data_IF_289079809325
#
_entry.id   IF_289079809325
#
_cell.length_a   1.000
_cell.length_b   1.000
_cell.length_c   1.000
_cell.angle_alpha   90.00
_cell.angle_beta   90.00
_cell.angle_gamma   90.00
#
_symmetry.space_group_name_H-M   'P 1'
#
loop_
_entity.id
_entity.type
_entity.pdbx_description
1 polymer ?
#
# COMPACT_ATOMS: atom_id res chain seq x y z
N UNK A 1 13.14 58.72 -13.75
CA UNK A 1 12.64 59.10 -12.09
C UNK A 1 12.99 57.39 -11.88
N UNK A 2 13.97 56.88 -11.01
CA UNK A 2 14.92 56.76 -9.56
C UNK A 2 14.26 57.34 -8.47
N UNK A 3 14.98 56.27 -8.08
CA UNK A 3 14.41 55.97 -6.37
C UNK A 3 13.34 55.22 -5.82
N UNK A 4 13.35 54.01 -5.01
CA UNK A 4 14.04 53.80 -3.89
C UNK A 4 14.04 52.64 -3.57
N UNK A 5 14.71 51.16 -3.37
CA UNK A 5 15.54 51.14 -1.99
C UNK A 5 15.27 50.94 -0.82
N UNK A 6 14.71 49.68 -0.52
CA UNK A 6 15.28 49.45 1.02
C UNK A 6 15.34 47.96 1.47
N UNK A 7 16.93 47.78 1.23
CA UNK A 7 17.14 46.94 2.11
C UNK A 7 16.94 46.52 3.49
N UNK A 8 16.70 45.66 4.62
CA UNK A 8 16.66 45.43 6.00
C UNK A 8 17.01 44.07 6.24
N UNK A 9 18.39 43.87 6.36
CA UNK A 9 19.32 42.59 6.92
C UNK A 9 18.99 42.75 8.34
N UNK A 10 18.26 41.92 8.60
CA UNK A 10 18.56 41.10 10.07
C UNK A 10 18.67 39.71 10.16
N UNK A 11 20.25 39.08 10.29
CA UNK A 11 20.28 38.01 11.20
C UNK A 11 20.21 37.79 12.23
N UNK A 12 19.57 36.47 13.09
CA UNK A 12 20.34 36.23 14.51
C UNK A 12 20.19 34.62 14.25
N UNK A 13 21.74 34.55 14.51
CA UNK A 13 22.26 32.81 14.89
C UNK A 13 21.26 32.00 15.98
N UNK A 14 20.92 31.51 16.24
CA UNK A 14 20.75 30.21 17.11
C UNK A 14 21.37 29.12 16.81
N UNK A 15 22.65 29.25 16.78
CA UNK A 15 23.68 27.98 17.48
C UNK A 15 23.12 28.31 19.20
N UNK A 16 22.33 27.33 19.62
CA UNK A 16 22.55 26.95 21.10
C UNK A 16 23.04 25.62 21.53
N UNK A 17 24.05 25.54 21.76
CA UNK A 17 25.33 24.38 22.26
C UNK A 17 23.89 23.54 23.41
N UNK A 18 23.71 22.33 23.16
CA UNK A 18 23.38 20.91 24.34
C UNK A 18 24.67 21.37 24.58
N UNK A 19 24.52 22.19 26.17
CA UNK A 19 25.78 21.53 26.95
C UNK A 19 25.11 20.15 27.31
N UNK A 20 25.70 18.75 27.31
CA UNK A 20 25.84 17.44 28.25
C UNK A 20 26.35 17.71 29.91
N UNK A 21 24.94 17.78 30.40
CA UNK A 21 25.15 17.59 32.04
C UNK A 21 24.70 16.50 32.30
N UNK A 22 26.09 15.95 32.54
CA UNK A 22 26.65 14.74 33.24
C UNK A 22 25.99 14.73 34.43
N UNK A 23 25.32 13.67 34.72
CA UNK A 23 24.59 13.58 36.69
C UNK A 23 25.85 12.66 37.30
N UNK A 24 26.33 13.44 38.13
CA UNK A 24 27.12 12.56 38.95
C UNK A 24 26.20 11.95 39.76
N UNK A 25 26.65 10.71 40.44
CA UNK A 25 26.68 10.09 41.86
C UNK A 25 25.29 9.74 42.25
N UNK A 26 25.48 8.07 41.79
CA UNK A 26 24.63 7.21 41.97
C UNK A 26 25.09 6.03 42.60
N UNK A 27 25.25 5.60 43.65
CA UNK A 27 26.33 4.56 44.19
C UNK A 27 25.95 3.19 43.60
N UNK A 28 27.19 2.61 43.50
CA UNK A 28 27.56 1.61 43.29
C UNK A 28 26.91 0.41 44.05
N UNK A 29 25.66 -0.23 43.59
CA UNK A 29 24.90 -1.28 44.21
C UNK A 29 25.81 -2.33 43.60
N UNK A 30 25.65 -3.39 44.41
CA UNK A 30 26.23 -4.88 44.67
C UNK A 30 26.26 -5.71 42.98
N UNK A 31 27.06 -5.99 42.27
CA UNK A 31 26.91 -7.44 41.16
C UNK A 31 26.09 -8.39 41.56
N UNK A 32 25.00 -8.30 41.17
CA UNK A 32 23.97 -9.44 41.36
C UNK A 32 23.95 -9.33 39.98
N UNK A 33 24.97 -10.34 39.24
CA UNK A 33 25.45 -11.17 38.27
C UNK A 33 23.49 -11.82 37.95
N UNK A 34 22.95 -11.41 37.04
CA UNK A 34 22.11 -12.17 36.51
C UNK A 34 21.91 -13.88 36.42
N UNK A 35 21.15 -14.24 37.20
CA UNK A 35 21.29 -15.80 37.44
C UNK A 35 21.31 -16.21 35.92
N UNK A 36 22.12 -17.28 35.82
CA UNK A 36 21.95 -17.92 34.40
C UNK A 36 20.70 -18.86 35.07
N UNK A 37 20.23 -18.27 33.60
CA UNK A 37 18.65 -18.75 33.04
C UNK A 37 18.89 -20.32 33.00
N UNK A 38 18.74 -21.48 33.47
CA UNK A 38 18.98 -22.87 33.03
C UNK A 38 18.93 -23.29 31.74
N UNK A 39 19.52 -23.74 30.64
CA UNK A 39 19.39 -23.81 29.31
C UNK A 39 18.26 -24.68 28.94
N UNK A 40 17.82 -23.59 28.07
CA UNK A 40 16.09 -23.79 27.79
C UNK A 40 16.62 -25.04 26.81
N UNK A 41 15.03 -25.65 27.21
CA UNK A 41 15.61 -27.50 26.88
C UNK A 41 15.44 -27.04 25.10
N UNK A 42 16.04 -28.39 24.59
CA UNK A 42 15.47 -28.15 23.14
C UNK A 42 14.24 -27.94 22.36
N UNK A 43 13.75 -27.49 21.44
CA UNK A 43 12.48 -27.23 20.77
C UNK A 43 11.98 -29.06 20.38
N UNK A 44 10.81 -29.09 20.81
CA UNK A 44 10.07 -30.36 20.50
C UNK A 44 10.57 -30.38 18.88
N UNK A 45 10.72 -31.91 18.68
CA UNK A 45 10.67 -32.42 17.50
C UNK A 45 9.38 -32.51 17.00
N UNK A 46 9.57 -31.84 15.70
CA UNK A 46 8.02 -31.56 15.02
C UNK A 46 7.80 -32.69 13.89
N UNK A 47 7.31 -34.02 14.38
CA UNK A 47 6.91 -34.87 13.64
C UNK A 47 5.95 -34.66 12.43
N UNK A 48 4.77 -34.16 13.01
CA UNK A 48 3.64 -34.43 12.26
C UNK A 48 3.87 -33.57 10.88
N UNK A 49 2.95 -33.58 9.49
CA UNK A 49 2.97 -32.69 8.76
C UNK A 49 1.49 -32.03 8.64
N UNK A 50 1.44 -30.92 8.00
CA UNK A 50 0.49 -30.15 7.94
C UNK A 50 0.21 -29.28 8.56
N UNK A 51 -1.60 -29.43 8.79
CA UNK A 51 -2.13 -29.02 9.69
C UNK A 51 -2.13 -30.02 11.07
N UNK A 52 -1.70 -30.84 11.30
CA UNK A 52 -1.14 -31.64 12.27
C UNK A 52 -0.30 -31.22 12.75
N UNK A 53 0.44 -30.78 12.19
CA UNK A 53 2.32 -30.05 12.43
C UNK A 53 1.59 -28.89 13.26
N UNK A 54 0.99 -28.02 12.68
CA UNK A 54 0.57 -27.14 13.04
C UNK A 54 0.24 -26.97 14.40
N UNK A 55 -0.98 -27.70 14.78
CA UNK A 55 -1.66 -28.69 15.98
C UNK A 55 -0.46 -28.86 16.75
N UNK A 56 0.22 -29.43 16.54
CA UNK A 56 2.03 -29.75 17.56
C UNK A 56 2.71 -28.68 18.14
N UNK A 57 2.65 -27.75 16.82
CA UNK A 57 3.59 -26.27 17.70
C UNK A 57 2.73 -25.66 18.49
N UNK A 58 1.71 -25.46 18.40
CA UNK A 58 0.54 -24.82 18.90
C UNK A 58 0.44 -24.88 20.63
N UNK A 59 0.45 -26.51 20.49
CA UNK A 59 0.19 -27.35 21.71
C UNK A 59 1.49 -27.37 22.66
N UNK A 60 2.62 -27.11 21.82
CA UNK A 60 4.09 -26.96 22.86
C UNK A 60 4.33 -25.47 23.26
N UNK A 61 3.03 -24.25 22.22
CA UNK A 61 3.23 -23.01 23.09
C UNK A 61 4.50 -22.19 21.76
N UNK A 62 4.70 -23.26 20.93
CA UNK A 62 5.68 -22.37 20.00
C UNK A 62 4.97 -21.49 19.12
N UNK A 63 3.55 -21.47 19.11
CA UNK A 63 2.51 -20.57 18.32
C UNK A 63 1.51 -20.60 19.08
N UNK A 64 0.44 -19.47 19.17
CA UNK A 64 -1.05 -19.41 19.54
C UNK A 64 -1.43 -18.53 18.82
N UNK A 65 -2.98 -18.41 18.94
CA UNK A 65 -3.95 -17.25 17.89
C UNK A 65 -3.69 -15.70 18.58
N UNK A 66 -3.39 -15.09 17.20
CA UNK A 66 -2.71 -14.32 17.22
C UNK A 66 -3.73 -12.63 17.95
N UNK A 67 -3.67 -11.99 19.16
CA UNK A 67 -4.81 -11.32 19.55
C UNK A 67 -4.56 -10.02 18.65
N UNK A 68 -5.78 -9.48 19.10
CA UNK A 68 -6.55 -8.59 18.44
C UNK A 68 -5.35 -6.94 18.16
N UNK A 69 -4.83 -6.76 19.69
CA UNK A 69 -3.86 -5.96 20.16
C UNK A 69 -2.62 -5.94 19.07
N UNK A 70 -2.07 -7.41 19.07
CA UNK A 70 -0.93 -7.70 18.71
C UNK A 70 -0.90 -7.33 16.81
N UNK A 71 -2.22 -7.87 16.06
CA UNK A 71 -2.68 -7.52 15.16
C UNK A 71 -3.13 -5.82 14.49
N UNK A 72 -3.60 -5.08 15.50
CA UNK A 72 -3.65 -3.90 15.55
C UNK A 72 -2.05 -3.01 15.22
N UNK A 73 -1.32 -3.36 16.49
CA UNK A 73 0.02 -2.83 16.46
C UNK A 73 0.96 -3.10 15.36
N UNK A 74 0.99 -4.22 14.13
CA UNK A 74 1.62 -4.29 13.11
C UNK A 74 0.93 -3.51 12.13
N UNK A 75 -0.49 -3.41 12.12
CA UNK A 75 -1.15 -3.03 11.37
C UNK A 75 -1.05 -1.44 10.76
N UNK A 76 -0.41 -1.12 12.56
CA UNK A 76 -0.09 0.76 12.90
C UNK A 76 0.78 0.88 11.56
N UNK A 77 1.99 -0.28 12.56
CA UNK A 77 3.56 0.20 11.67
C UNK A 77 3.58 -0.07 10.07
N UNK A 78 3.17 -1.44 9.82
CA UNK A 78 2.86 -1.61 8.23
C UNK A 78 2.34 -0.27 7.44
N UNK A 79 1.50 0.57 8.12
CA UNK A 79 0.59 1.24 7.40
C UNK A 79 1.18 2.67 7.38
N UNK A 80 2.38 2.70 8.18
CA UNK A 80 2.89 4.25 8.40
C UNK A 80 3.97 4.50 6.85
N UNK A 81 4.34 3.73 6.08
CA UNK A 81 4.95 4.51 4.61
C UNK A 81 3.68 4.53 3.46
N UNK A 82 2.36 3.92 4.39
CA UNK A 82 1.69 4.31 3.73
C UNK A 82 -0.01 5.26 3.55
N UNK A 83 0.92 6.13 4.92
CA UNK A 83 -0.42 6.95 5.00
C UNK A 83 0.48 8.22 4.42
N UNK A 84 -0.52 9.51 3.70
CA UNK A 84 -0.22 10.58 3.01
C UNK A 84 -0.96 11.66 3.47
N UNK A 85 -1.00 12.88 2.99
CA UNK A 85 -1.75 13.99 3.44
C UNK A 85 -3.05 13.91 2.53
N UNK A 86 -3.11 12.94 1.60
CA UNK A 86 -4.98 12.56 1.51
C UNK A 86 -5.25 11.75 1.83
N UNK A 87 -4.22 10.61 2.90
CA UNK A 87 -5.41 9.22 3.67
C UNK A 87 -4.50 9.31 4.92
N UNK A 88 -4.14 10.23 5.80
CA UNK A 88 -3.37 10.59 7.00
C UNK A 88 -3.82 9.33 8.13
N UNK A 89 -5.02 8.43 8.39
CA UNK A 89 -5.11 7.69 9.32
C UNK A 89 -5.62 6.10 8.09
N UNK A 90 -4.55 5.54 7.29
CA UNK A 90 -4.46 4.71 6.23
C UNK A 90 -4.14 3.06 7.61
N UNK A 91 -4.74 2.66 7.57
CA UNK A 91 -4.48 1.26 7.91
C UNK A 91 -4.83 -0.14 6.88
N UNK A 92 -3.87 -0.43 7.26
CA UNK A 92 -3.90 -2.25 6.65
C UNK A 92 -4.79 -2.92 7.42
N UNK A 93 -5.60 -3.62 6.72
CA UNK A 93 -5.94 -5.06 7.62
C UNK A 93 -5.91 -5.93 6.79
N UNK A 94 -4.49 -6.37 7.44
CA UNK A 94 -3.62 -7.80 7.44
C UNK A 94 -4.61 -8.64 8.37
N UNK A 95 -4.87 -9.90 8.47
CA UNK A 95 -5.31 -10.53 9.12
C UNK A 95 -4.46 -11.90 9.35
N UNK A 96 -3.50 -12.18 10.73
CA UNK A 96 -2.66 -13.01 11.32
C UNK A 96 -3.41 -13.96 12.39
N UNK A 97 -3.60 -15.43 11.71
CA UNK A 97 -4.25 -16.27 12.70
C UNK A 97 -3.09 -16.74 13.50
N UNK A 98 -2.06 -16.76 13.80
CA UNK A 98 -0.66 -17.24 14.72
C UNK A 98 -0.03 -16.14 14.84
N UNK A 99 0.40 -16.11 16.41
CA UNK A 99 1.81 -15.46 16.59
C UNK A 99 2.58 -16.36 16.81
N UNK A 100 3.73 -16.36 16.62
CA UNK A 100 5.24 -16.91 16.83
C UNK A 100 5.48 -16.66 18.37
N UNK A 101 5.56 -17.72 19.47
CA UNK A 101 6.18 -17.46 20.89
C UNK A 101 7.63 -17.86 20.73
N UNK A 102 7.91 -18.39 19.94
CA UNK A 102 9.24 -19.52 20.09
C UNK A 102 10.19 -20.29 19.14
N UNK A 103 10.82 -20.37 18.47
CA UNK A 103 11.43 -20.70 17.67
C UNK A 103 11.26 -21.79 17.20
N UNK A 104 10.56 -22.15 15.81
CA UNK A 104 10.20 -23.74 15.32
C UNK A 104 10.73 -23.87 14.13
N UNK A 105 10.47 -25.05 13.40
CA UNK A 105 10.68 -25.99 12.07
C UNK A 105 9.19 -25.40 11.60
N UNK A 106 8.69 -24.98 10.23
CA UNK A 106 7.62 -25.28 9.78
C UNK A 106 7.47 -27.07 9.61
N UNK A 107 6.22 -27.18 10.01
CA UNK A 107 6.03 -28.74 9.76
C UNK A 107 5.93 -29.35 8.09
N UNK A 108 6.47 -30.04 7.76
CA UNK A 108 6.61 -30.84 6.08
C UNK A 108 4.99 -30.61 5.55
N UNK A 109 4.47 -30.43 4.25
CA UNK A 109 3.36 -30.52 3.65
C UNK A 109 2.44 -28.99 4.31
N UNK A 110 2.97 -27.72 4.19
CA UNK A 110 2.55 -26.21 4.52
C UNK A 110 2.26 -26.18 3.28
N UNK A 111 2.59 -26.28 1.86
CA UNK A 111 1.95 -26.35 0.43
C UNK A 111 0.94 -27.20 0.36
N UNK A 112 0.59 -27.81 0.87
CA UNK A 112 -0.96 -28.43 0.42
C UNK A 112 -1.70 -27.89 1.72
N UNK A 113 -1.96 -26.55 2.64
CA UNK A 113 -2.53 -25.91 3.29
C UNK A 113 -3.15 -24.98 2.38
N UNK A 114 -4.31 -24.04 2.77
CA UNK A 114 -4.98 -22.66 2.88
C UNK A 114 -3.79 -21.43 3.27
N UNK A 115 -3.58 -20.64 2.55
CA UNK A 115 -2.66 -19.93 3.23
C UNK A 115 -2.88 -19.73 4.46
N UNK A 116 -1.33 -19.81 5.12
CA UNK A 116 -1.84 -19.03 6.82
C UNK A 116 -0.84 -17.56 7.09
N UNK A 117 -1.02 -16.92 8.06
CA UNK A 117 -0.82 -15.97 8.07
C UNK A 117 -0.39 -15.90 9.36
N UNK A 118 1.07 -15.60 10.03
CA UNK A 118 2.40 -15.49 11.29
C UNK A 118 2.76 -14.54 11.17
N UNK A 119 2.22 -13.77 12.78
CA UNK A 119 2.63 -12.89 13.52
C UNK A 119 4.11 -13.19 14.05
N UNK A 120 5.46 -12.53 13.71
CA UNK A 120 6.63 -12.89 13.99
C UNK A 120 7.40 -11.63 14.98
N UNK A 121 7.32 -11.60 16.46
CA UNK A 121 7.65 -10.67 17.20
C UNK A 121 9.27 -10.25 17.29
N UNK A 122 9.89 -8.96 17.38
CA UNK A 122 10.68 -8.82 17.15
C UNK A 122 12.24 -9.71 18.24
N UNK A 123 11.64 -9.99 19.18
CA UNK A 123 12.26 -10.59 20.24
C UNK A 123 12.60 -12.59 19.86
N UNK A 124 11.71 -13.10 18.74
CA UNK A 124 11.69 -14.33 18.06
C UNK A 124 12.64 -14.58 16.94
N UNK A 125 13.63 -15.48 17.01
CA UNK A 125 14.30 -15.87 16.05
C UNK A 125 13.42 -16.33 14.94
N UNK A 126 13.68 -15.50 13.41
CA UNK A 126 12.62 -16.51 12.39
C UNK A 126 12.48 -17.97 12.51
N UNK A 127 11.37 -18.65 11.86
CA UNK A 127 10.84 -19.60 12.16
C UNK A 127 12.06 -20.13 10.64
N UNK A 128 11.95 -21.84 10.72
CA UNK A 128 13.02 -22.54 9.91
C UNK A 128 12.52 -23.61 9.21
N UNK A 129 13.02 -23.85 8.23
CA UNK A 129 11.95 -25.43 7.31
C UNK A 129 11.05 -24.22 5.95
N UNK A 130 10.45 -25.15 5.18
CA UNK A 130 9.42 -24.18 3.83
C UNK A 130 8.30 -23.97 4.64
N UNK A 131 7.87 -22.42 4.92
CA UNK A 131 7.09 -22.02 4.97
C UNK A 131 5.85 -22.34 4.30
N UNK A 132 5.77 -23.42 3.07
CA UNK A 132 4.64 -23.25 1.92
C UNK A 132 4.11 -22.18 1.26
N UNK A 133 2.73 -22.43 1.48
CA UNK A 133 1.84 -20.93 1.35
C UNK A 133 1.57 -19.78 2.31
N UNK A 134 2.37 -20.47 3.45
CA UNK A 134 2.43 -18.90 4.72
C UNK A 134 3.09 -17.65 4.77
N UNK A 135 2.82 -17.27 5.22
CA UNK A 135 2.92 -15.63 5.73
C UNK A 135 3.26 -15.09 6.97
N UNK A 136 4.70 -14.41 7.04
CA UNK A 136 5.01 -14.03 8.06
C UNK A 136 4.83 -12.77 8.10
N UNK A 137 4.24 -11.77 8.91
CA UNK A 137 4.26 -10.51 9.05
C UNK A 137 5.35 -10.33 10.18
N UNK A 138 6.50 -9.16 10.18
CA UNK A 138 7.55 -9.09 11.03
C UNK A 138 7.24 -7.82 11.74
N UNK A 139 7.58 -8.05 12.83
CA UNK A 139 7.76 -6.49 14.00
C UNK A 139 7.80 -5.36 13.14
N UNK A 140 8.89 -5.15 12.00
CA UNK A 140 8.26 -3.95 11.22
C UNK A 140 7.50 -3.57 10.39
N UNK A 141 6.68 -4.39 10.18
CA UNK A 141 5.79 -4.09 8.80
C UNK A 141 5.84 -4.78 7.80
N UNK A 142 6.81 -5.56 8.04
CA UNK A 142 7.29 -6.21 6.54
C UNK A 142 6.51 -7.89 6.73
N UNK A 143 6.96 -8.30 5.33
CA UNK A 143 5.99 -9.78 5.35
C UNK A 143 7.26 -10.36 4.18
N UNK A 144 7.41 -11.70 5.04
CA UNK A 144 7.96 -12.71 4.10
C UNK A 144 7.27 -13.48 3.86
N UNK A 145 7.73 -14.40 2.57
CA UNK A 145 6.85 -15.15 2.09
C UNK A 145 6.42 -15.68 0.92
N UNK A 146 6.81 -17.21 0.22
CA UNK A 146 6.89 -16.85 -1.68
C UNK A 146 5.17 -16.60 -1.98
N UNK A 147 4.09 -17.00 -1.03
CA UNK A 147 2.90 -16.18 -1.61
C UNK A 147 2.77 -15.11 -1.20
N UNK A 148 3.47 -14.34 -0.69
CA UNK A 148 3.24 -13.29 0.53
C UNK A 148 3.47 -12.01 -0.06
N UNK A 149 3.56 -11.59 -1.37
CA UNK A 149 4.59 -11.02 -1.88
C UNK A 149 4.07 -9.69 -1.85
N UNK A 150 5.13 -9.20 -1.48
CA UNK A 150 5.25 -7.34 -0.78
C UNK A 150 4.44 -6.38 -2.19
N UNK A 151 4.48 -5.38 -1.48
CA UNK A 151 4.08 -4.52 -2.96
C UNK A 151 5.63 -4.46 -3.96
N UNK A 152 6.59 -4.39 -2.88
CA UNK A 152 8.06 -4.28 -4.23
C UNK A 152 8.33 -5.76 -4.44
N UNK A 153 8.37 -6.42 -4.42
CA UNK A 153 8.49 -8.26 -5.15
C UNK A 153 7.35 -8.24 -5.95
N UNK A 154 6.26 -7.64 -6.28
CA UNK A 154 5.46 -7.41 -7.13
C UNK A 154 6.17 -6.75 -8.04
N UNK A 155 6.22 -5.30 -7.95
CA UNK A 155 6.59 -4.69 -9.21
C UNK A 155 8.09 -4.81 -9.78
N UNK A 156 9.27 -5.35 -8.67
CA UNK A 156 10.15 -5.89 -9.43
C UNK A 156 9.88 -7.26 -10.63
N UNK A 157 9.11 -8.18 -9.97
CA UNK A 157 8.82 -9.02 -10.89
C UNK A 157 7.58 -8.88 -12.29
N UNK A 158 7.54 -7.61 -12.21
CA UNK A 158 6.93 -6.54 -13.22
C UNK A 158 7.58 -6.06 -13.85
N UNK A 159 8.77 -5.34 -13.60
CA UNK A 159 9.88 -4.82 -14.45
C UNK A 159 10.84 -5.73 -15.17
N UNK A 160 10.58 -6.72 -14.69
CA UNK A 160 11.33 -7.93 -15.42
C UNK A 160 10.44 -8.21 -16.23
N UNK A 161 9.09 -8.63 -16.65
CA UNK A 161 8.38 -9.21 -17.60
C UNK A 161 8.13 -7.46 -18.82
N UNK A 162 7.89 -6.53 -18.08
CA UNK A 162 8.07 -4.97 -18.99
C UNK A 162 9.05 -5.09 -19.85
N UNK A 163 10.37 -5.13 -18.86
CA UNK A 163 11.97 -5.66 -19.80
C UNK A 163 11.78 -6.56 -20.79
N UNK A 164 11.56 -7.87 -20.66
CA UNK A 164 11.23 -8.71 -21.38
C UNK A 164 10.22 -8.38 -22.44
N UNK A 165 9.26 -7.81 -22.72
CA UNK A 165 8.45 -7.47 -23.66
C UNK A 165 8.79 -6.27 -24.39
N UNK A 166 9.37 -5.52 -24.04
CA UNK A 166 9.59 -4.17 -24.65
C UNK A 166 8.34 -2.81 -24.65
N UNK A 167 8.49 -2.26 -25.88
CA UNK A 167 7.55 -1.26 -25.96
C UNK A 167 6.35 -1.70 -26.97
N UNK A 168 6.25 -2.91 -26.98
CA UNK A 168 5.20 -3.82 -27.96
C UNK A 168 3.82 -3.90 -27.22
N UNK A 169 4.11 -4.06 -25.54
CA UNK A 169 2.88 -3.59 -25.17
C UNK A 169 2.01 -2.66 -24.73
N UNK A 170 3.50 -1.37 -24.82
CA UNK A 170 3.13 0.11 -24.30
C UNK A 170 1.70 0.77 -24.60
N UNK A 171 1.26 1.01 -23.72
CA UNK A 171 -0.15 1.93 -24.15
C UNK A 171 0.96 3.65 -24.58
N UNK A 172 0.69 3.84 -25.68
CA UNK A 172 1.15 5.48 -25.99
C UNK A 172 0.13 6.15 -26.48
N UNK A 173 -0.31 6.57 -24.41
CA UNK A 173 -1.20 7.37 -24.35
C UNK A 173 -0.18 9.19 -24.04
N UNK A 174 -0.31 9.56 -24.34
CA UNK A 174 0.29 11.46 -23.67
C UNK A 174 -0.29 11.57 -22.38
N UNK A 175 0.54 11.32 -21.59
CA UNK A 175 -0.13 11.91 -20.01
C UNK A 175 0.08 13.70 -19.85
N UNK A 176 -0.57 14.37 -19.39
CA UNK A 176 -0.75 15.87 -19.42
C UNK A 176 0.17 15.69 -17.76
N UNK A 177 1.08 16.42 -18.08
CA UNK A 177 2.11 16.84 -16.77
C UNK A 177 1.77 18.07 -15.89
N UNK A 178 0.94 18.94 -15.79
CA UNK A 178 0.09 19.77 -14.71
C UNK A 178 0.11 18.81 -13.45
N UNK A 179 -0.40 19.51 -12.70
CA UNK A 179 -0.29 19.39 -11.40
C UNK A 179 -1.79 18.37 -11.06
N UNK A 180 -1.30 17.17 -10.11
CA UNK A 180 -2.40 16.38 -10.00
C UNK A 180 -2.74 16.47 -8.77
N UNK A 181 -4.33 16.80 -9.33
CA UNK A 181 -5.19 16.01 -7.85
C UNK A 181 -5.71 14.46 -8.11
N UNK A 182 -5.49 13.79 -6.36
CA UNK A 182 -5.98 12.68 -7.24
C UNK A 182 -7.29 12.15 -5.86
N UNK A 183 -8.36 12.07 -6.19
CA UNK A 183 -9.85 11.20 -5.75
C UNK A 183 -9.79 10.30 -5.51
N UNK A 184 -9.92 9.05 -4.26
CA UNK A 184 -10.05 8.24 -4.47
C UNK A 184 -11.95 7.66 -3.81
N UNK A 185 -13.06 6.89 -4.37
CA UNK A 185 -14.33 6.74 -3.54
C UNK A 185 -14.46 5.30 -3.64
N UNK A 186 -15.16 4.95 -2.18
CA UNK A 186 -14.60 3.38 -1.78
C UNK A 186 -16.17 3.07 -1.00
N UNK A 187 -17.30 2.37 -1.47
CA UNK A 187 -18.56 2.53 -1.04
C UNK A 187 -18.11 1.09 0.89
N UNK A 188 -18.82 1.52 1.59
CA UNK A 188 -18.50 0.14 2.24
C UNK A 188 -19.24 -1.29 1.52
N UNK A 189 -18.26 -2.25 1.82
CA UNK A 189 -18.28 -3.76 1.62
C UNK A 189 -19.70 -4.78 2.07
N UNK A 190 -20.67 -3.35 2.52
CA UNK A 190 -21.72 -4.51 3.62
C UNK A 190 -22.77 -5.43 2.47
N UNK A 191 -22.53 -4.69 1.52
CA UNK A 191 -23.67 -5.30 0.42
C UNK A 191 -23.84 -6.52 -0.61
N UNK A 192 -23.77 -6.95 -0.66
CA UNK A 192 -24.23 -8.60 -1.46
C UNK A 192 -24.94 -8.31 -2.59
N UNK A 193 -25.29 -7.44 -3.24
CA UNK A 193 -25.19 -7.39 -4.59
C UNK A 193 -24.49 -6.21 -4.98
N UNK A 194 -24.16 -6.08 -6.16
CA UNK A 194 -23.43 -4.68 -7.02
C UNK A 194 -24.08 -3.75 -6.59
N UNK A 195 -23.96 -2.01 -6.11
CA UNK A 195 -25.15 -1.39 -6.30
C UNK A 195 -24.99 -0.44 -7.70
N UNK A 196 -26.27 -0.20 -7.75
CA UNK A 196 -26.51 1.05 -9.03
C UNK A 196 -25.66 1.58 -8.87
N UNK A 197 -25.13 2.53 -10.14
CA UNK A 197 -23.88 2.97 -10.26
C UNK A 197 -24.32 4.97 -9.58
N UNK A 198 -23.48 4.73 -8.59
CA UNK A 198 -23.32 5.47 -7.88
C UNK A 198 -22.56 6.93 -7.67
N UNK A 199 -24.10 8.01 -8.10
CA UNK A 199 -23.13 9.58 -8.26
C UNK A 199 -22.11 10.11 -7.27
N UNK A 200 -21.15 10.54 -7.52
CA UNK A 200 -20.10 11.13 -6.91
C UNK A 200 -19.76 12.50 -7.14
N UNK A 201 -20.02 13.68 -6.41
CA UNK A 201 -20.36 15.29 -7.23
C UNK A 201 -18.21 15.65 -6.83
N UNK A 202 -18.01 16.03 -7.50
CA UNK A 202 -16.38 16.07 -7.51
C UNK A 202 -16.20 18.34 -7.82
N UNK A 203 -16.21 19.07 -6.73
CA UNK A 203 -15.82 20.30 -7.12
C UNK A 203 -14.63 21.17 -6.92
N UNK A 204 -13.53 21.29 -8.19
CA UNK A 204 -12.38 21.27 -8.41
C UNK A 204 -12.33 23.02 -8.48
N UNK A 205 -11.81 23.56 -7.38
CA UNK A 205 -11.23 25.32 -6.86
C UNK A 205 -10.20 25.33 -7.00
N UNK A 206 -10.13 26.61 -7.30
CA UNK A 206 -8.56 27.51 -7.50
C UNK A 206 -8.26 28.41 -8.65
N UNK A 207 -6.78 28.13 -9.26
CA UNK A 207 -6.34 28.66 -9.98
C UNK A 207 -5.30 28.04 -10.92
N UNK A 208 -5.76 27.86 -12.20
CA UNK A 208 -4.91 26.62 -13.13
C UNK A 208 -4.75 25.58 -13.30
N UNK A 209 -4.24 25.02 -14.09
CA UNK A 209 -4.20 23.73 -15.24
C UNK A 209 -4.06 22.79 -14.11
N UNK A 210 -4.97 21.39 -14.15
CA UNK A 210 -4.81 20.01 -13.61
C UNK A 210 -5.35 18.90 -14.19
N UNK A 211 -4.90 17.41 -13.75
CA UNK A 211 -4.91 16.27 -14.09
C UNK A 211 -5.86 15.90 -13.10
N UNK A 212 -6.73 15.47 -13.07
CA UNK A 212 -7.33 14.32 -12.23
C UNK A 212 -6.89 13.33 -12.25
N UNK A 213 -7.13 12.73 -11.15
CA UNK A 213 -7.12 11.12 -10.97
C UNK A 213 -7.95 10.07 -10.14
N UNK A 214 -9.11 9.41 -10.61
CA UNK A 214 -10.16 8.95 -10.10
C UNK A 214 -10.24 7.96 -10.05
N UNK A 215 -10.44 7.00 -8.39
CA UNK A 215 -10.73 5.78 -8.65
C UNK A 215 -11.57 4.94 -7.41
N UNK A 216 -12.28 4.01 -8.02
CA UNK A 216 -13.00 3.27 -7.39
C UNK A 216 -13.15 1.62 -7.52
N UNK A 217 -13.76 1.40 -6.71
CA UNK A 217 -14.21 -0.19 -6.29
C UNK A 217 -15.85 -0.89 -7.09
N UNK A 218 -16.16 0.09 -7.13
CA UNK A 218 -18.09 -0.21 -7.59
C UNK A 218 -17.89 0.82 -8.78
N UNK A 219 -19.57 0.52 -9.67
CA UNK A 219 -19.95 1.24 -10.50
C UNK A 219 -19.97 2.76 -9.69
N UNK A 220 -19.19 3.84 -10.60
CA UNK A 220 -19.32 5.27 -10.13
C UNK A 220 -19.93 6.11 -11.07
N UNK A 221 -20.52 7.20 -11.26
CA UNK A 221 -20.79 8.40 -12.11
C UNK A 221 -20.05 9.54 -11.47
N UNK A 222 -18.54 9.99 -12.04
CA UNK A 222 -17.82 10.91 -11.13
C UNK A 222 -18.42 12.48 -11.95
N UNK A 223 -19.12 12.82 -11.20
CA UNK A 223 -19.79 14.84 -11.51
C UNK A 223 -18.77 15.85 -11.22
N UNK A 224 -17.63 15.82 -11.89
CA UNK A 224 -16.97 17.35 -11.54
C UNK A 224 -17.59 18.60 -12.25
N UNK A 225 -17.34 19.44 -11.30
CA UNK A 225 -17.86 20.73 -11.30
C UNK A 225 -16.83 21.64 -11.39
N UNK A 226 -16.29 22.22 -12.06
CA UNK A 226 -14.78 23.18 -12.12
C UNK A 226 -15.59 24.64 -11.88
N UNK A 227 -14.65 25.37 -11.16
CA UNK A 227 -14.67 26.85 -10.63
C UNK A 227 -13.83 27.26 -11.95
N UNK A 228 -14.62 28.97 -11.69
CA UNK A 228 -14.16 29.73 -12.45
C UNK A 228 -12.15 29.61 -12.40
N UNK A 229 -11.46 30.00 -13.55
CA UNK A 229 -9.95 29.78 -13.27
C UNK A 229 -9.33 28.34 -13.02
N UNK A 230 -9.86 27.53 -13.18
CA UNK A 230 -9.35 26.05 -13.29
C UNK A 230 -9.99 25.88 -14.43
N UNK A 231 -8.62 25.08 -15.39
CA UNK A 231 -8.59 24.10 -16.22
C UNK A 231 -8.22 22.75 -16.01
N UNK A 232 -8.98 21.94 -16.16
CA UNK A 232 -8.75 20.15 -16.32
C UNK A 232 -8.16 19.86 -17.54
N UNK A 233 -6.91 19.66 -17.57
CA UNK A 233 -5.85 18.94 -18.92
C UNK A 233 -6.56 18.02 -19.25
N UNK A 234 -7.01 16.71 -18.11
CA UNK A 234 -7.04 15.72 -18.54
C UNK A 234 -7.72 14.91 -16.93
N UNK A 235 -8.33 13.61 -17.46
CA UNK A 235 -9.07 12.76 -16.44
C UNK A 235 -8.59 11.60 -16.59
N UNK A 236 -7.92 10.49 -15.61
CA UNK A 236 -7.42 9.44 -15.52
C UNK A 236 -8.40 8.62 -14.70
N UNK A 237 -9.32 7.67 -14.88
CA UNK A 237 -10.31 6.78 -14.03
C UNK A 237 -9.77 5.48 -14.07
N UNK A 238 -9.35 4.96 -12.91
CA UNK A 238 -8.78 3.88 -12.49
C UNK A 238 -9.74 3.07 -11.32
N UNK A 239 -10.42 2.50 -12.29
CA UNK A 239 -11.75 1.58 -11.60
C UNK A 239 -11.56 0.11 -12.19
N UNK A 240 -12.27 -0.60 -10.98
CA UNK A 240 -12.48 -1.61 -10.93
C UNK A 240 -13.40 -2.46 -11.77
N UNK A 241 -14.56 -1.65 -11.50
CA UNK A 241 -16.21 -1.85 -11.93
C UNK A 241 -16.38 -0.74 -13.35
N UNK A 242 -17.34 -0.38 -13.89
CA UNK A 242 -18.07 0.41 -14.74
C UNK A 242 -17.94 1.60 -14.06
N UNK A 243 -17.11 2.51 -15.02
CA UNK A 243 -17.54 4.16 -14.06
C UNK A 243 -17.56 4.91 -15.41
N UNK A 244 -18.17 6.16 -15.17
CA UNK A 244 -18.76 7.23 -16.06
C UNK A 244 -17.58 8.41 -15.64
N UNK A 245 -17.55 9.95 -16.37
CA UNK A 245 -17.50 11.27 -15.79
C UNK A 245 -18.29 12.32 -16.74
N UNK A 246 -18.92 13.08 -15.77
CA UNK A 246 -19.68 14.06 -16.60
C UNK A 246 -19.15 15.27 -15.63
N UNK A 247 -19.90 16.21 -16.68
CA UNK A 247 -19.46 18.08 -16.24
C UNK A 247 -18.24 18.23 -16.88
N UNK A 248 -17.63 17.67 -17.76
CA UNK A 248 -16.27 18.36 -18.06
C UNK A 248 -16.46 18.72 -19.70
N UNK A 249 -15.45 19.89 -19.69
CA UNK A 249 -16.19 20.42 -21.42
C UNK A 249 -15.21 18.86 -22.52
N UNK A 250 -16.03 19.25 -23.97
CA UNK A 250 -16.33 17.86 -24.61
C UNK A 250 -13.51 18.30 -25.00
N UNK A 251 -13.40 18.64 -24.80
CA UNK A 251 -12.02 18.76 -25.30
C UNK A 251 -10.85 18.11 -23.83
N UNK A 252 -11.52 17.85 -23.28
CA UNK A 252 -11.02 17.37 -21.76
C UNK A 252 -10.91 15.83 -22.33
N UNK A 253 -9.46 15.39 -21.99
CA UNK A 253 -9.37 13.99 -22.32
C UNK A 253 -9.51 13.10 -20.87
N UNK A 254 -10.27 12.19 -21.35
CA UNK A 254 -10.70 10.87 -19.97
C UNK A 254 -10.67 9.77 -20.43
N UNK A 255 -8.77 9.45 -19.72
CA UNK A 255 -8.55 7.95 -19.77
C UNK A 255 -9.50 6.96 -19.01
N UNK A 256 -9.62 5.81 -19.56
CA UNK A 256 -10.51 4.47 -18.34
C UNK A 256 -9.19 3.71 -18.35
N UNK A 257 -8.57 3.15 -17.07
CA UNK A 257 -8.10 2.48 -16.84
C UNK A 257 -8.70 1.22 -16.04
N UNK A 258 -9.50 0.53 -17.23
CA UNK A 258 -10.09 -0.49 -16.27
C UNK A 258 -9.27 -1.59 -15.86
N UNK A 259 -9.03 -2.04 -14.36
CA UNK A 259 -8.93 -3.21 -13.74
C UNK A 259 -10.05 -4.36 -13.91
N UNK A 260 -10.11 -4.94 -15.39
CA UNK A 260 -10.61 -6.01 -15.39
C UNK A 260 -10.23 -7.11 -14.28
N UNK A 261 -11.22 -7.27 -13.45
CA UNK A 261 -11.31 -8.39 -12.28
C UNK A 261 -11.16 -9.49 -13.02
N UNK A 262 -10.40 -10.21 -12.71
CA UNK A 262 -9.77 -11.53 -12.99
C UNK A 262 -10.91 -12.32 -12.47
N UNK A 263 -11.68 -12.43 -13.47
CA UNK A 263 -12.79 -13.70 -13.24
C UNK A 263 -12.17 -15.36 -13.52
N UNK A 264 -12.08 -15.31 -11.48
CA UNK A 264 -11.20 -16.53 -11.58
C UNK A 264 -11.79 -17.72 -11.45
N UNK A 265 -13.39 -17.60 -11.83
CA UNK A 265 -13.93 -18.91 -12.36
C UNK A 265 -13.72 -19.07 -13.76
N UNK A 266 -13.48 -18.24 -14.62
CA UNK A 266 -13.27 -18.18 -15.98
C UNK A 266 -12.21 -17.48 -16.33
N UNK A 267 -10.67 -18.19 -15.71
CA UNK A 267 -9.28 -17.15 -16.31
C UNK A 267 -9.48 -17.30 -17.82
N UNK A 268 -9.40 -15.90 -17.79
CA UNK A 268 -9.12 -15.27 -19.66
C UNK A 268 -8.34 -16.23 -20.07
N UNK A 269 -8.84 -17.05 -21.42
CA UNK A 269 -7.58 -17.13 -21.92
C UNK A 269 -6.82 -16.49 -22.68
N UNK A 270 -5.75 -15.76 -22.43
CA UNK A 270 -4.77 -14.78 -23.10
C UNK A 270 -5.13 -14.72 -24.33
N UNK A 271 -5.77 -14.19 -25.17
CA UNK A 271 -5.89 -13.46 -26.09
C UNK A 271 -4.86 -12.90 -27.21
N UNK A 272 -4.00 -11.87 -26.12
CA UNK A 272 -2.94 -11.18 -27.00
C UNK A 272 -1.66 -11.57 -26.14
N UNK A 273 -0.35 -11.80 -26.69
CA UNK A 273 0.80 -12.15 -25.92
C UNK A 273 0.78 -10.25 -25.19
N UNK A 274 0.32 -9.65 -25.55
CA UNK A 274 0.15 -8.19 -24.50
C UNK A 274 -0.94 -8.36 -23.17
N UNK A 275 -1.83 -9.72 -22.89
CA UNK A 275 -2.64 -9.99 -22.36
C UNK A 275 -2.77 -9.99 -20.77
N UNK A 276 -0.97 -10.70 -20.79
CA UNK A 276 -0.44 -10.90 -19.32
C UNK A 276 0.13 -10.02 -19.04
N UNK A 277 0.29 -8.69 -19.89
CA UNK A 277 1.31 -7.53 -19.47
C UNK A 277 0.03 -6.87 -18.95
N UNK A 278 -0.95 -6.84 -19.70
CA UNK A 278 -2.56 -5.85 -19.40
C UNK A 278 -2.94 -5.75 -18.64
N UNK A 279 -3.00 -7.36 -17.63
CA UNK A 279 -3.62 -7.84 -17.17
C UNK A 279 -3.03 -8.05 -15.22
N UNK A 280 -1.29 -8.27 -15.31
CA UNK A 280 -0.59 -8.46 -14.45
C UNK A 280 0.21 -7.39 -14.41
N UNK A 281 0.61 -5.97 -15.12
CA UNK A 281 1.68 -5.06 -15.36
C UNK A 281 0.81 -3.82 -14.34
N UNK A 282 0.83 -2.92 -13.65
CA UNK A 282 0.87 -1.82 -13.59
C UNK A 282 0.66 -0.89 -14.33
N UNK A 283 -0.72 -0.34 -14.42
CA UNK A 283 -0.89 0.85 -15.82
C UNK A 283 -0.02 1.42 -15.92
N UNK A 284 0.92 2.02 -15.05
CA UNK A 284 1.89 2.89 -15.29
C UNK A 284 3.13 2.80 -16.10
N UNK A 285 3.50 1.03 -15.80
CA UNK A 285 4.49 0.35 -17.10
C UNK A 285 3.57 0.30 -18.40
N UNK A 286 2.48 0.26 -17.98
CA UNK A 286 1.65 -0.12 -19.72
C UNK A 286 2.17 1.63 -20.24
N UNK A 287 1.54 2.65 -19.69
CA UNK A 287 1.63 3.63 -20.38
C UNK A 287 3.10 4.59 -20.73
N UNK A 288 4.09 3.94 -20.82
CA UNK A 288 5.08 4.25 -21.02
C UNK A 288 5.92 5.22 -19.67
N UNK A 289 6.81 6.49 -20.75
CA UNK A 289 8.07 6.68 -19.37
C UNK A 289 6.78 7.83 -18.94
N UNK A 290 6.13 8.40 -19.48
CA UNK A 290 5.15 9.70 -18.81
C UNK A 290 4.38 9.00 -17.73
N UNK A 291 3.72 8.05 -17.83
CA UNK A 291 3.04 7.53 -16.38
C UNK A 291 3.73 6.91 -16.01
N UNK A 292 4.91 6.16 -15.68
CA UNK A 292 6.02 5.68 -14.65
C UNK A 292 6.38 6.93 -13.82
N UNK A 293 6.30 8.47 -14.70
CA UNK A 293 6.43 9.73 -14.04
C UNK A 293 5.01 9.71 -13.17
N UNK A 294 3.75 9.97 -13.82
CA UNK A 294 2.87 9.68 -13.45
C UNK A 294 2.65 9.14 -12.38
N UNK A 295 3.26 8.21 -12.07
CA UNK A 295 2.80 7.05 -11.14
C UNK A 295 3.78 7.81 -10.05
N UNK A 296 5.02 8.29 -10.13
CA UNK A 296 5.98 8.73 -9.06
C UNK A 296 5.71 9.37 -8.83
N UNK A 297 4.77 10.64 -9.78
CA UNK A 297 3.94 11.62 -8.60
C UNK A 297 2.70 11.94 -8.30
N UNK A 298 1.64 10.53 -8.46
CA UNK A 298 1.06 9.61 -7.52
C UNK A 298 1.36 9.18 -6.43
N UNK A 299 2.88 8.29 -6.53
CA UNK A 299 3.01 7.85 -5.30
C UNK A 299 3.68 8.74 -4.50
N UNK A 300 4.12 9.98 -4.85
CA UNK A 300 4.96 10.71 -4.06
C UNK A 300 3.47 11.91 -2.95
N UNK A 301 2.37 12.26 -3.59
CA UNK A 301 1.54 12.44 -3.54
C UNK A 301 0.14 11.78 -2.61
N UNK A 302 0.04 10.74 -2.96
CA UNK A 302 -0.98 9.63 -1.82
C UNK A 302 -0.65 8.08 -1.56
N UNK A 303 1.29 8.22 -1.54
CA UNK A 303 1.72 7.04 -0.82
C UNK A 303 1.78 5.62 -1.69
N UNK A 304 0.93 5.75 -2.71
CA UNK A 304 0.64 4.40 -3.30
C UNK A 304 0.55 4.87 -4.86
N UNK A 305 0.93 3.92 -5.85
CA UNK A 305 1.15 4.28 -7.62
C UNK A 305 -0.14 3.86 -7.70
N UNK A 306 -0.31 4.59 -8.50
CA UNK A 306 -2.49 4.75 -9.20
C UNK A 306 -2.60 3.35 -9.54
N UNK A 307 -2.14 2.52 -9.94
CA UNK A 307 -2.58 1.07 -10.32
C UNK A 307 -2.57 0.11 -9.04
N UNK A 308 -2.23 0.60 -7.80
CA UNK A 308 -2.76 0.60 -6.39
C UNK A 308 -3.24 1.11 -5.62
N UNK A 309 -4.29 2.22 -6.59
CA UNK A 309 -4.54 3.37 -5.16
C UNK A 309 -5.99 3.08 -5.28
N UNK A 310 -6.44 2.43 -4.30
CA UNK A 310 -7.51 1.37 -4.32
C UNK A 310 -7.37 1.73 -2.63
N UNK A 311 -8.78 1.82 -2.34
CA UNK A 311 -8.92 2.18 -0.71
C UNK A 311 -9.27 3.91 -0.90
N UNK A 312 -11.12 3.87 -0.32
CA UNK A 312 -11.57 5.83 -0.65
C UNK A 312 -12.08 5.72 0.25
N UNK A 313 -12.77 7.05 0.24
CA UNK A 313 -13.48 7.89 1.37
C UNK A 313 -14.89 7.20 1.03
N UNK A 314 -15.68 7.43 2.10
CA UNK A 314 -17.37 7.67 2.16
C UNK A 314 -17.86 8.70 1.93
N UNK A 315 -17.73 9.37 1.00
CA UNK A 315 -17.86 10.99 0.65
C UNK A 315 -18.96 10.66 -0.60
N UNK A 316 -19.86 11.39 -0.71
CA UNK A 316 -21.06 11.14 -1.95
C UNK A 316 -20.28 13.18 -2.62
N UNK A 317 -19.45 13.50 -2.07
CA UNK A 317 -19.00 14.82 -2.53
C UNK A 317 -17.63 14.87 -2.00
N UNK A 318 -16.91 15.82 -2.97
CA UNK A 318 -15.13 16.02 -2.64
C UNK A 318 -14.91 17.21 -3.15
N UNK A 319 -14.85 18.51 -2.09
CA UNK A 319 -14.08 19.59 -2.30
C UNK A 319 -12.86 19.17 -2.79
N UNK A 320 -11.93 20.23 -3.74
CA UNK A 320 -10.71 19.84 -4.14
C UNK A 320 -10.17 21.87 -4.28
N UNK A 321 -9.97 22.25 -3.48
CA UNK A 321 -8.44 23.42 -3.71
C UNK A 321 -7.45 22.77 -4.16
N UNK A 322 -7.01 24.06 -5.30
CA UNK A 322 -5.75 24.16 -6.11
C UNK A 322 -4.79 24.82 -4.59
N UNK A 323 -3.93 24.74 -4.59
CA UNK A 323 -3.07 25.64 -4.10
C UNK A 323 -2.77 26.72 -4.15
#
# INVERSE_FOLDING_TARGET
MLSSALAMIVGCLWTACIANAAPEGSQAGSDDLPAFSSPRPPPPEITAPAQAGLKQVEKSGAIRPATQEEVAAWNEVASLPHRTPLWPDYTSDVRFEYTIMEPFTFPPGMEELPRHWFLLPASVAPPAGDPGRACIGMADGSVIGKGCKSEEENEMRLTEIIKALGDRCRLSVAIPLGPIVAVSAQPSFAQPNPPPAMPIDLHVSGEGEVVLVLNNHVSVIWRVTVAAGVHIEGVIVVNLEDSAVEGLDNDVPVIFVESRVYDWRNPPRFKSECDPVKEWTPLAYQGGPSAVLLQARIKALTGRGFDRFYGGFRVNEFDVELP
#
